data_IF_246537447096
#
_entry.id   IF_246537447096
#
_cell.length_a   1.000
_cell.length_b   1.000
_cell.length_c   1.000
_cell.angle_alpha   90.00
_cell.angle_beta   90.00
_cell.angle_gamma   90.00
#
_symmetry.space_group_name_H-M   'P 1'
#
loop_
_entity.id
_entity.type
_entity.pdbx_description
1 polymer ?
#
# COMPACT_ATOMS: atom_id res chain seq x y z
N UNK A 1 -17.26 -11.92 -13.07
CA UNK A 1 -15.63 -11.89 -12.15
C UNK A 1 -15.08 -10.92 -13.04
N UNK A 2 -14.30 -10.61 -11.84
CA UNK A 2 -13.33 -9.03 -12.61
C UNK A 2 -12.20 -9.40 -13.43
N UNK A 3 -12.15 -9.14 -14.64
CA UNK A 3 -11.33 -9.31 -15.94
C UNK A 3 -9.83 -8.26 -15.58
N UNK A 4 -9.72 -8.43 -13.87
CA UNK A 4 -8.65 -6.96 -13.61
C UNK A 4 -7.36 -8.57 -13.42
N UNK A 5 -6.65 -8.22 -14.11
CA UNK A 5 -5.32 -8.91 -14.02
C UNK A 5 -4.44 -8.57 -12.75
N UNK A 6 -4.09 -9.73 -11.76
CA UNK A 6 -3.81 -9.67 -10.30
C UNK A 6 -2.73 -8.83 -10.55
N UNK A 7 -1.63 -8.80 -11.59
CA UNK A 7 -0.53 -8.22 -11.75
C UNK A 7 -0.51 -6.79 -11.90
N UNK A 8 -1.47 -6.18 -12.68
CA UNK A 8 -1.80 -4.82 -12.86
C UNK A 8 -2.41 -4.67 -11.55
N UNK A 9 -2.97 -5.36 -10.70
CA UNK A 9 -3.87 -4.73 -9.73
C UNK A 9 -3.01 -4.22 -8.80
N UNK A 10 -1.83 -5.51 -8.41
CA UNK A 10 -0.41 -5.52 -7.68
C UNK A 10 0.36 -3.82 -8.01
N UNK A 11 0.92 -3.66 -8.99
CA UNK A 11 1.37 -2.27 -9.48
C UNK A 11 0.48 -1.13 -9.66
N UNK A 12 -1.30 -1.11 -9.40
CA UNK A 12 -1.99 -0.01 -8.86
C UNK A 12 -1.51 0.26 -8.12
N UNK A 13 -1.68 -0.72 -7.05
CA UNK A 13 -1.52 -0.82 -5.52
C UNK A 13 -0.25 -0.24 -5.03
N UNK A 14 0.71 -0.66 -5.45
CA UNK A 14 2.49 0.04 -5.41
C UNK A 14 1.80 1.65 -6.27
N UNK A 15 1.63 2.33 -6.64
CA UNK A 15 1.82 3.48 -7.32
C UNK A 15 0.96 4.46 -6.57
N UNK A 16 -0.30 3.91 -6.48
CA UNK A 16 -1.64 4.64 -5.49
C UNK A 16 -1.49 5.60 -4.76
N UNK A 17 -1.29 4.28 -3.58
CA UNK A 17 -0.28 5.07 -2.42
C UNK A 17 0.64 6.34 -1.94
N UNK A 18 1.71 6.32 -2.81
CA UNK A 18 2.53 7.17 -2.52
C UNK A 18 2.14 8.57 -3.51
N UNK A 19 1.05 7.64 -4.47
CA UNK A 19 0.74 9.31 -5.23
C UNK A 19 -0.58 9.67 -4.23
N UNK A 20 -1.44 9.12 -3.47
CA UNK A 20 -2.65 9.37 -3.08
C UNK A 20 -1.74 10.43 -1.60
N UNK A 21 -0.47 10.09 -1.23
CA UNK A 21 0.37 10.54 0.39
C UNK A 21 0.82 11.66 -0.56
N UNK A 22 1.24 12.30 -1.67
CA UNK A 22 1.92 13.51 -2.10
C UNK A 22 0.76 14.21 -2.46
N UNK A 23 -0.15 13.96 -2.86
CA UNK A 23 -1.62 14.62 -3.61
C UNK A 23 -2.19 15.40 -2.56
N UNK A 24 -2.42 14.26 -1.19
CA UNK A 24 -2.97 14.88 0.01
C UNK A 24 -1.95 15.96 0.77
N UNK A 25 -1.17 15.56 0.61
CA UNK A 25 0.28 16.15 1.65
C UNK A 25 0.02 17.94 1.27
N UNK A 26 0.11 17.99 0.14
CA UNK A 26 0.50 19.26 -1.03
C UNK A 26 -0.47 20.20 -0.91
N UNK A 27 -1.98 19.14 -0.35
CA UNK A 27 -2.87 20.51 -0.14
C UNK A 27 -2.92 20.49 1.10
N UNK A 28 -2.67 19.78 2.00
CA UNK A 28 -2.83 19.94 3.80
C UNK A 28 -1.68 20.70 4.01
N UNK A 29 -0.79 20.76 3.63
CA UNK A 29 0.57 21.56 4.26
C UNK A 29 1.56 22.43 3.09
N UNK A 30 1.65 23.42 3.52
CA UNK A 30 2.81 24.12 2.47
C UNK A 30 3.73 23.33 2.68
N UNK A 31 4.44 22.27 1.28
CA UNK A 31 5.44 21.67 1.55
C UNK A 31 6.39 21.89 0.16
N UNK A 32 7.69 22.07 0.79
CA UNK A 32 8.60 21.92 -0.74
C UNK A 32 8.94 20.70 -1.25
N UNK A 33 9.74 20.71 -2.23
CA UNK A 33 10.29 19.94 -2.71
C UNK A 33 11.27 18.78 -2.18
N UNK A 34 11.38 19.13 -1.13
CA UNK A 34 12.62 18.09 -0.39
C UNK A 34 11.42 17.59 0.40
N UNK A 35 9.87 18.20 0.99
CA UNK A 35 9.34 17.26 1.72
C UNK A 35 8.12 16.67 0.89
N UNK A 36 7.97 16.65 -0.06
CA UNK A 36 6.80 16.23 -1.46
C UNK A 36 7.89 15.12 -1.54
N UNK A 37 9.46 14.99 -1.99
CA UNK A 37 10.00 13.53 -2.01
C UNK A 37 10.12 12.44 -0.90
N UNK A 38 10.04 13.48 0.08
CA UNK A 38 10.47 12.27 1.24
C UNK A 38 9.17 11.70 1.88
N UNK A 39 8.24 12.28 1.82
CA UNK A 39 6.54 12.01 1.55
C UNK A 39 6.43 11.03 0.45
N UNK A 40 7.11 10.84 -0.83
CA UNK A 40 7.28 9.90 -1.79
C UNK A 40 7.31 8.91 -1.20
N UNK A 41 8.99 8.68 -1.08
CA UNK A 41 9.35 7.72 -0.48
C UNK A 41 9.47 7.06 0.17
N UNK A 42 8.94 7.50 1.70
CA UNK A 42 8.51 6.94 2.71
C UNK A 42 7.26 6.06 2.66
N UNK A 43 6.43 6.20 1.55
CA UNK A 43 5.31 5.50 1.18
C UNK A 43 5.57 4.19 0.10
N UNK A 44 6.78 4.96 -0.45
CA UNK A 44 7.02 3.33 -1.30
C UNK A 44 7.76 2.75 -0.93
N UNK A 45 8.41 3.23 -0.20
CA UNK A 45 9.47 1.64 0.75
C UNK A 45 8.18 0.55 1.08
N UNK A 46 7.33 1.04 2.28
CA UNK A 46 6.71 -0.41 2.19
C UNK A 46 5.84 -0.84 1.26
N UNK A 47 5.35 -0.31 0.22
CA UNK A 47 4.58 -0.24 -0.99
C UNK A 47 6.05 -1.42 -1.85
N UNK A 48 6.60 -1.54 -2.19
CA UNK A 48 7.76 -1.83 -2.83
C UNK A 48 8.24 -3.04 -2.08
N UNK A 49 7.72 -3.14 -0.71
CA UNK A 49 8.17 -4.65 -0.02
C UNK A 49 6.72 -5.62 -0.30
N UNK A 50 5.97 -4.63 -0.05
CA UNK A 50 4.12 -5.35 -0.28
C UNK A 50 4.06 -5.81 -1.67
N UNK A 51 4.31 -5.28 -2.62
CA UNK A 51 3.79 -5.29 -3.41
C UNK A 51 4.83 -6.31 -4.60
N UNK A 52 6.24 -6.27 -3.80
CA UNK A 52 7.70 -6.90 -4.20
C UNK A 52 7.35 -8.48 -3.46
N UNK A 53 7.10 -9.17 -2.67
CA UNK A 53 6.35 -10.06 -1.70
C UNK A 53 5.06 -10.53 -2.95
N UNK A 54 4.23 -9.66 -2.92
CA UNK A 54 2.44 -10.06 -3.88
C UNK A 54 3.10 -10.68 -5.13
N UNK A 55 4.03 -10.05 -5.80
CA UNK A 55 4.52 -10.17 -7.07
C UNK A 55 5.39 -11.74 -7.32
N UNK A 56 6.20 -11.60 -6.09
CA UNK A 56 6.94 -13.32 -5.64
C UNK A 56 5.66 -14.29 -6.18
N UNK A 57 4.65 -13.86 -4.88
CA UNK A 57 3.51 -15.36 -5.00
C UNK A 57 2.41 -14.92 -6.25
N UNK A 58 2.45 -13.80 -6.51
CA UNK A 58 1.69 -14.19 -8.24
C UNK A 58 2.18 -15.07 -9.57
N UNK A 59 3.94 -15.09 -9.25
CA UNK A 59 4.43 -15.90 -10.34
C UNK A 59 4.41 -17.70 -9.77
N UNK A 60 4.09 -17.72 -8.75
CA UNK A 60 3.94 -19.37 -7.90
C UNK A 60 2.33 -19.44 -7.64
N UNK A 61 1.63 -18.66 -7.91
CA UNK A 61 0.30 -18.64 -8.18
C UNK A 61 -0.52 -19.85 -9.32
N UNK A 62 -0.66 -20.75 -8.60
CA UNK A 62 -1.60 -22.05 -9.52
C UNK A 62 -3.25 -21.84 -9.75
N UNK A 63 -3.73 -20.97 -8.55
CA UNK A 63 -5.76 -21.09 -8.81
C UNK A 63 -5.80 -19.75 -8.65
N UNK A 64 -6.65 -19.18 -9.14
CA UNK A 64 -7.16 -17.83 -8.58
C UNK A 64 -7.56 -17.20 -7.44
N UNK A 65 -7.69 -18.36 -6.45
CA UNK A 65 -7.57 -17.90 -5.25
C UNK A 65 -6.34 -17.68 -4.92
N UNK A 66 -5.11 -18.41 -5.07
CA UNK A 66 -3.49 -18.43 -4.65
C UNK A 66 -3.06 -16.33 -5.20
N UNK A 67 -3.98 -16.47 -6.30
CA UNK A 67 -3.81 -14.99 -7.25
C UNK A 67 -4.16 -13.89 -6.31
N UNK A 68 -5.76 -13.86 -5.92
CA UNK A 68 -6.36 -12.98 -5.16
C UNK A 68 -5.51 -12.98 -4.05
N UNK A 69 -4.71 -13.84 -3.20
CA UNK A 69 -4.21 -13.73 -1.65
C UNK A 69 -2.67 -13.49 -2.16
N UNK A 70 -2.39 -13.38 -3.08
CA UNK A 70 -1.11 -12.82 -3.43
C UNK A 70 -0.99 -11.10 -3.44
N UNK A 71 -2.76 -10.84 -3.91
CA UNK A 71 -2.28 -9.57 -4.14
C UNK A 71 -2.70 -8.54 -2.78
N UNK A 72 -3.49 -8.97 -2.00
CA UNK A 72 -4.49 -8.88 -0.88
C UNK A 72 -3.60 -7.66 -0.24
N UNK A 73 -3.04 -8.45 0.37
CA UNK A 73 -1.47 -7.26 1.09
C UNK A 73 -1.29 -6.10 0.65
N UNK A 74 -0.70 -5.67 -0.80
CA UNK A 74 -0.60 -4.35 -1.24
C UNK A 74 -1.92 -3.50 -1.58
N UNK A 75 -3.22 -4.47 -2.56
CA UNK A 75 -4.55 -3.64 -2.77
C UNK A 75 -4.57 -3.37 -1.24
N UNK A 76 -5.19 -3.99 -0.43
CA UNK A 76 -5.88 -3.46 1.25
C UNK A 76 -5.26 -2.48 1.88
N UNK A 77 -3.52 -2.80 1.75
CA UNK A 77 -2.84 -1.48 2.31
C UNK A 77 -3.01 -0.21 1.04
N UNK A 78 -2.66 -0.75 0.43
CA UNK A 78 -2.98 0.82 -0.65
C UNK A 78 -4.39 1.39 -0.76
N UNK A 79 -5.35 0.54 -0.64
CA UNK A 79 -6.94 1.19 -0.31
C UNK A 79 -6.79 2.39 0.98
N UNK A 80 -6.56 1.14 2.15
CA UNK A 80 -6.67 1.44 3.35
C UNK A 80 -5.97 2.69 3.95
N UNK A 81 -4.80 2.88 3.86
CA UNK A 81 -4.04 4.14 3.62
C UNK A 81 -4.33 5.18 2.81
N UNK A 82 -4.48 4.95 1.59
CA UNK A 82 -5.21 6.31 0.51
C UNK A 82 -6.74 6.81 0.96
N UNK A 83 -7.29 6.09 1.74
CA UNK A 83 -8.52 6.31 2.19
C UNK A 83 -8.19 6.65 3.67
N UNK A 84 -7.20 6.78 4.30
CA UNK A 84 -7.06 7.50 5.72
C UNK A 84 -6.21 8.54 5.06
N UNK A 85 -5.38 8.84 3.73
CA UNK A 85 -4.45 10.29 3.60
C UNK A 85 -6.17 10.82 3.54
N UNK A 86 -6.86 10.82 2.66
CA UNK A 86 -8.22 11.68 2.15
C UNK A 86 -8.83 11.69 3.58
N UNK A 87 -9.11 11.15 4.12
CA UNK A 87 -9.81 11.56 5.50
C UNK A 87 -9.32 12.31 6.34
N UNK A 88 -7.96 12.49 6.34
CA UNK A 88 -6.87 13.26 6.97
C UNK A 88 -7.05 14.44 6.52
N UNK A 89 -7.17 15.10 4.79
CA UNK A 89 -7.21 15.90 4.24
C UNK A 89 -8.70 16.62 4.17
N UNK A 90 -9.79 15.98 4.84
CA UNK A 90 -11.00 16.48 5.06
C UNK A 90 -11.35 16.75 6.59
N UNK A 91 -10.18 15.63 7.40
CA UNK A 91 -10.34 16.37 8.86
C UNK A 91 -9.14 16.21 9.31
N UNK A 92 -8.82 17.41 9.33
CA UNK A 92 -7.17 17.56 9.53
C UNK A 92 -6.96 17.57 11.45
N UNK A 93 -5.84 17.16 11.78
CA UNK A 93 -5.39 17.27 13.23
C UNK A 93 -5.32 18.70 13.78
N UNK A 94 -6.22 19.31 14.32
CA UNK A 94 -6.30 20.64 15.08
C UNK A 94 -5.28 21.11 15.70
N UNK A 95 -4.57 20.06 16.93
CA UNK A 95 -3.43 20.24 17.64
C UNK A 95 -1.68 19.91 16.36
N UNK A 96 -1.87 19.28 15.51
CA UNK A 96 -0.10 19.42 14.78
C UNK A 96 -0.94 18.95 13.03
N UNK A 97 -1.07 19.87 12.50
CA UNK A 97 -1.53 19.70 11.04
C UNK A 97 -0.33 18.90 10.51
N UNK A 98 -0.57 17.59 9.54
CA UNK A 98 0.62 17.13 8.81
C UNK A 98 1.37 16.25 9.82
N UNK A 99 1.49 15.70 11.07
CA UNK A 99 1.74 14.83 11.34
C UNK A 99 1.72 13.51 11.33
N UNK A 100 0.59 13.40 10.75
CA UNK A 100 -0.26 11.72 9.96
C UNK A 100 0.50 11.60 8.76
N UNK A 101 1.11 12.34 7.87
CA UNK A 101 1.98 12.05 6.96
C UNK A 101 3.63 11.41 6.85
N UNK A 102 3.69 11.83 8.96
CA UNK A 102 5.45 11.02 9.13
C UNK A 102 4.60 10.29 9.99
N UNK A 103 3.68 9.60 10.28
CA UNK A 103 3.58 8.79 11.21
C UNK A 103 3.23 7.37 10.50
N UNK A 104 1.93 7.74 9.74
CA UNK A 104 1.56 6.73 9.14
C UNK A 104 2.23 5.89 8.11
N UNK A 105 3.15 6.00 7.69
CA UNK A 105 4.24 5.71 6.85
C UNK A 105 4.76 4.69 7.62
N UNK A 106 5.08 4.80 9.03
CA UNK A 106 5.53 3.47 9.81
C UNK A 106 4.24 2.53 10.34
N UNK A 107 3.20 2.79 10.06
CA UNK A 107 2.40 1.37 10.94
C UNK A 107 2.23 0.94 8.96
N UNK A 108 2.18 1.48 7.86
CA UNK A 108 2.15 0.70 7.35
C UNK A 108 3.06 -0.17 6.91
N UNK A 109 4.71 0.64 7.25
CA UNK A 109 5.80 -0.75 7.16
C UNK A 109 5.64 -1.69 7.98
N UNK A 110 4.85 -1.62 9.24
CA UNK A 110 4.78 -2.73 10.13
C UNK A 110 4.14 -3.84 9.22
N UNK A 111 2.88 -2.96 9.01
CA UNK A 111 1.26 -4.23 8.35
C UNK A 111 2.05 -4.81 6.94
N UNK A 112 3.00 -4.24 6.24
CA UNK A 112 3.68 -4.62 5.14
C UNK A 112 4.90 -5.62 5.23
N UNK A 113 5.49 -5.58 5.85
CA UNK A 113 6.36 -6.95 6.44
C UNK A 113 5.42 -7.94 6.81
N UNK A 114 4.31 -7.71 8.41
CA UNK A 114 3.74 -8.63 8.45
C UNK A 114 2.95 -9.23 8.01
N UNK A 115 1.96 -8.65 7.07
CA UNK A 115 1.14 -8.85 5.93
C UNK A 115 1.98 -9.78 4.55
N UNK A 116 2.90 -9.25 4.61
CA UNK A 116 3.40 -9.98 3.33
C UNK A 116 4.24 -11.36 3.66
N UNK A 117 5.02 -11.61 5.10
CA UNK A 117 4.86 -12.98 5.41
C UNK A 117 3.60 -14.01 5.79
N UNK A 118 2.96 -13.20 6.38
CA UNK A 118 1.71 -13.85 6.43
C UNK A 118 1.09 -14.41 5.02
N UNK A 119 0.83 -13.75 3.70
CA UNK A 119 0.88 -14.32 2.96
C UNK A 119 1.13 -15.29 2.42
N UNK A 120 2.61 -15.72 2.18
CA UNK A 120 2.99 -16.54 1.71
C UNK A 120 2.57 -18.55 2.12
N UNK A 121 2.44 -18.37 3.46
CA UNK A 121 1.69 -19.95 4.27
C UNK A 121 0.23 -20.01 3.69
N UNK A 122 -0.08 -18.88 3.26
CA UNK A 122 -1.78 -18.76 2.59
C UNK A 122 -1.39 -19.06 1.42
N UNK A 123 -0.79 -18.26 0.76
CA UNK A 123 -0.87 -18.49 -1.26
C UNK A 123 -0.17 -20.13 -1.16
N UNK A 124 0.68 -20.84 -0.81
CA UNK A 124 1.27 -22.33 -0.12
C UNK A 124 -0.20 -23.14 -0.39
N UNK A 125 -0.76 -22.98 1.07
CA UNK A 125 -1.73 -23.88 0.91
C UNK A 125 -3.24 -23.71 0.35
N UNK A 126 -3.58 -22.44 -0.15
CA UNK A 126 -4.24 -22.78 -1.84
C UNK A 126 -3.67 -22.92 -2.96
N UNK A 127 -2.59 -23.16 -3.55
CA UNK A 127 -2.12 -23.82 -4.42
C UNK A 127 -2.10 -25.79 -4.17
N UNK A 128 -2.42 -25.93 -2.88
CA UNK A 128 -2.50 -27.48 -2.61
C UNK A 128 -3.85 -28.20 -2.63
N UNK A 129 -4.79 -27.20 -3.04
CA UNK A 129 -6.29 -27.11 -3.37
C UNK A 129 -6.79 -27.14 -4.51
#
# INVERSE_FOLDING_TARGET
MSDVDPKKLNLIALVTMPLVAVFSSSIAIEVDIKSITTIFFINLIPMLISSGVGYLLLRKAKTNASAIASVASPVLMSFSTSAWYIIRLLFPNTNAPGIEHLAVPQYILVGAVVFGILSVPIVFRLNQR
#
